data_IF_896632466326
#
_entry.id   IF_896632466326
#
_cell.length_a   1.000
_cell.length_b   1.000
_cell.length_c   1.000
_cell.angle_alpha   90.00
_cell.angle_beta   90.00
_cell.angle_gamma   90.00
#
_symmetry.space_group_name_H-M   'P 1'
#
loop_
_entity.id
_entity.type
_entity.pdbx_description
1 polymer ?
#
# COMPACT_ATOMS: atom_id res chain seq x y z
N UNK A 1 27.21 -4.91 19.35
CA UNK A 1 25.79 -4.55 18.61
C UNK A 1 25.65 -4.51 17.15
N UNK A 2 26.57 -4.87 16.62
CA UNK A 2 26.59 -5.33 14.70
C UNK A 2 25.14 -5.97 14.62
N UNK A 3 25.27 -6.92 15.46
CA UNK A 3 23.87 -8.33 14.95
C UNK A 3 22.59 -7.43 14.75
N UNK A 4 22.13 -6.63 16.34
CA UNK A 4 20.81 -5.85 15.99
C UNK A 4 21.03 -4.70 15.22
N UNK A 5 22.06 -4.33 14.68
CA UNK A 5 21.74 -3.08 13.23
C UNK A 5 21.37 -3.92 11.68
N UNK A 6 22.20 -5.26 11.71
CA UNK A 6 21.87 -6.43 10.75
C UNK A 6 20.33 -6.53 11.09
N UNK A 7 19.77 -7.18 11.81
CA UNK A 7 18.09 -7.68 11.75
C UNK A 7 17.00 -5.87 11.36
N UNK A 8 17.38 -5.19 12.10
CA UNK A 8 17.06 -4.08 12.26
C UNK A 8 17.10 -3.26 10.38
N UNK A 9 17.99 -3.82 9.49
CA UNK A 9 18.39 -3.12 8.25
C UNK A 9 17.73 -4.48 7.22
N UNK A 10 17.32 -5.33 7.80
CA UNK A 10 16.58 -6.61 6.72
C UNK A 10 15.45 -6.33 7.36
N UNK A 11 15.05 -5.91 8.52
CA UNK A 11 13.66 -5.52 8.71
C UNK A 11 12.83 -4.71 7.83
N UNK A 12 13.85 -3.12 7.97
CA UNK A 12 13.27 -2.12 7.19
C UNK A 12 13.10 -2.16 5.85
N UNK A 13 13.85 -3.34 4.94
CA UNK A 13 13.94 -3.43 3.70
C UNK A 13 13.51 -4.20 3.20
N UNK A 14 12.20 -5.41 4.21
CA UNK A 14 10.98 -5.97 4.10
C UNK A 14 9.86 -4.94 3.57
N UNK A 15 9.87 -3.94 4.44
CA UNK A 15 8.94 -2.90 5.39
C UNK A 15 8.76 -1.83 4.34
N UNK A 16 9.89 -1.96 3.51
CA UNK A 16 10.02 -0.81 2.72
C UNK A 16 9.78 -1.71 1.03
N UNK A 17 9.92 -2.85 1.37
CA UNK A 17 9.50 -3.33 -0.21
C UNK A 17 7.96 -3.70 -0.20
N UNK A 18 7.39 -3.74 0.70
CA UNK A 18 5.79 -3.99 0.63
C UNK A 18 5.50 -2.20 0.09
N UNK A 19 5.01 -2.40 -1.56
CA UNK A 19 4.85 -1.22 -1.92
C UNK A 19 3.25 -0.23 -1.64
N UNK A 20 3.73 0.84 -0.91
CA UNK A 20 2.74 1.39 -0.89
C UNK A 20 1.49 0.99 0.16
N UNK A 21 1.72 0.05 1.35
CA UNK A 21 0.50 -0.76 1.84
C UNK A 21 -0.04 0.79 2.69
N UNK A 22 -0.91 1.57 2.58
CA UNK A 22 -1.67 2.25 3.06
C UNK A 22 -1.42 4.07 2.60
N UNK A 23 -0.54 4.22 1.30
CA UNK A 23 -0.45 5.44 0.79
C UNK A 23 -1.81 6.28 0.65
N UNK A 24 -1.95 7.40 1.22
CA UNK A 24 -3.11 8.41 0.91
C UNK A 24 -2.76 9.30 -0.60
N UNK A 25 -4.01 8.62 -1.46
CA UNK A 25 -3.96 9.23 -2.78
C UNK A 25 -4.99 10.02 -2.87
N UNK A 26 -4.91 11.26 -3.27
CA UNK A 26 -5.91 12.49 -3.83
C UNK A 26 -7.03 11.87 -4.27
N UNK A 27 -6.75 11.03 -5.12
CA UNK A 27 -7.90 10.51 -6.18
C UNK A 27 -7.74 9.00 -6.42
N UNK A 28 -8.69 8.10 -6.36
CA UNK A 28 -8.80 6.82 -6.33
C UNK A 28 -8.49 6.41 -8.20
N UNK A 29 -8.02 5.83 -8.83
CA UNK A 29 -7.84 5.64 -10.03
C UNK A 29 -9.42 4.64 -10.58
N UNK A 30 -9.48 5.03 -11.92
CA UNK A 30 -10.72 4.46 -12.59
C UNK A 30 -10.37 2.89 -12.05
N UNK A 31 -9.52 2.38 -12.19
CA UNK A 31 -9.20 0.49 -12.52
C UNK A 31 -9.29 0.44 -10.64
N UNK A 32 -8.93 1.39 -9.75
CA UNK A 32 -9.31 0.53 -8.38
C UNK A 32 -10.92 0.77 -7.93
N UNK A 33 -11.38 0.38 -7.44
CA UNK A 33 -12.76 -0.04 -6.54
C UNK A 33 -12.63 1.10 -5.14
N UNK A 34 -13.94 1.59 -5.34
CA UNK A 34 -14.44 2.28 -3.88
C UNK A 34 -14.51 1.06 -2.62
N UNK A 35 -14.10 0.32 -1.60
CA UNK A 35 -14.81 -0.90 -0.80
C UNK A 35 -14.71 -0.28 1.01
N UNK A 36 -14.92 -0.80 1.81
CA UNK A 36 -14.49 -1.01 3.26
C UNK A 36 -13.55 -1.91 3.53
N UNK A 37 -13.43 -2.72 2.83
CA UNK A 37 -11.81 -3.82 2.82
C UNK A 37 -11.60 -3.81 1.45
N UNK A 38 -10.49 -4.32 1.17
CA UNK A 38 -9.75 -4.92 0.06
C UNK A 38 -10.05 -5.88 0.33
N UNK A 39 -9.71 -6.36 -1.11
CA UNK A 39 -9.01 -7.88 -1.25
C UNK A 39 -7.54 -7.95 -0.73
N UNK A 40 -6.79 -9.31 -0.18
CA UNK A 40 -5.52 -9.59 0.47
C UNK A 40 -4.50 -9.52 -0.81
N UNK A 41 -5.31 -9.62 -1.78
CA UNK A 41 -4.28 -9.22 -3.19
C UNK A 41 -4.20 -8.21 -3.11
N UNK A 42 -5.17 -7.00 -2.95
CA UNK A 42 -5.21 -5.61 -3.39
C UNK A 42 -4.56 -4.71 -2.58
N UNK A 43 -3.61 -3.67 -3.15
CA UNK A 43 -3.21 -2.47 -2.45
C UNK A 43 -4.44 -1.55 -2.30
N UNK A 44 -4.90 -1.56 -0.76
CA UNK A 44 -5.79 -0.32 -0.27
C UNK A 44 -5.19 0.47 0.01
N UNK A 45 -5.63 1.95 -0.85
CA UNK A 45 -5.03 3.21 0.00
C UNK A 45 -6.20 4.21 0.28
N UNK A 46 -5.72 5.21 0.76
CA UNK A 46 -6.66 6.21 1.40
C UNK A 46 -7.07 7.30 0.26
N UNK A 47 -8.10 7.31 -0.28
CA UNK A 47 -8.79 8.70 -1.39
C UNK A 47 -9.75 9.33 -0.99
N UNK A 48 -9.65 11.18 -1.06
CA UNK A 48 -10.77 11.53 -1.06
C UNK A 48 -11.88 11.23 -1.55
N UNK A 49 -11.77 10.72 -3.06
CA UNK A 49 -13.42 10.08 -3.74
C UNK A 49 -14.19 9.26 -2.94
N UNK A 50 -12.89 8.48 -2.22
CA UNK A 50 -13.75 7.31 -1.94
C UNK A 50 -14.21 7.44 -0.72
N UNK A 51 -15.52 7.68 0.04
CA UNK A 51 -15.79 7.63 1.65
C UNK A 51 -15.28 6.61 2.55
N UNK A 52 -14.45 5.46 2.28
CA UNK A 52 -13.62 4.74 3.05
C UNK A 52 -12.29 4.30 2.04
N UNK A 53 -11.97 2.83 1.60
CA UNK A 53 -10.38 2.68 1.28
C UNK A 53 -10.95 2.46 -0.23
N UNK A 54 -9.81 2.86 -1.28
CA UNK A 54 -9.50 2.80 -2.28
C UNK A 54 -8.80 1.87 -2.79
N UNK A 55 -9.46 0.47 -2.88
CA UNK A 55 -8.56 -1.00 -3.59
C UNK A 55 -7.79 -0.84 -4.79
N UNK A 56 -6.66 -1.57 -4.80
CA UNK A 56 -6.08 -1.06 -6.50
C UNK A 56 -5.84 -2.99 -6.99
N UNK A 57 -5.68 -3.67 -7.50
CA UNK A 57 -5.25 -4.30 -8.55
C UNK A 57 -3.59 -4.76 -8.05
N UNK A 58 -2.89 -5.67 -7.51
CA UNK A 58 -1.88 -6.01 -7.50
C UNK A 58 -1.17 -5.83 -8.72
N UNK A 59 -0.32 -4.84 -9.14
CA UNK A 59 0.10 -4.48 -10.32
C UNK A 59 0.16 -3.31 -11.14
N UNK A 60 -1.36 -2.32 -10.63
CA UNK A 60 -1.39 -1.56 -10.41
C UNK A 60 -0.29 -0.30 -10.21
N UNK A 61 1.14 -0.35 -11.54
CA UNK A 61 1.57 0.76 -11.18
C UNK A 61 1.18 2.26 -11.77
N UNK A 62 1.36 3.22 -10.44
CA UNK A 62 1.10 4.41 -10.68
C UNK A 62 1.65 4.82 -12.04
N UNK A 63 0.96 5.35 -13.19
CA UNK A 63 2.02 5.90 -14.65
C UNK A 63 2.59 7.27 -13.90
#
# INVERSE_FOLDING_TARGET
MKFLYLVFAVFLLVSLAVPGYGQIRKHCPKVGYCSSQCSKVDVWSFSSDCKYYCCLPPGWKAK
#
